data_IF_216960230590
#
_entry.id   IF_216960230590
#
_cell.length_a   1.000
_cell.length_b   1.000
_cell.length_c   1.000
_cell.angle_alpha   90.00
_cell.angle_beta   90.00
_cell.angle_gamma   90.00
#
_symmetry.space_group_name_H-M   'P 1'
#
loop_
_entity.id
_entity.type
_entity.pdbx_description
1 polymer ?
#
# COMPACT_ATOMS: atom_id res chain seq x y z
N UNK A 1 0.79 9.15 7.62
CA UNK A 1 1.11 8.33 9.36
C UNK A 1 1.94 7.34 8.76
N UNK A 2 2.13 6.62 7.63
CA UNK A 2 2.60 5.51 6.88
C UNK A 2 4.11 6.26 6.60
N UNK A 3 5.14 6.16 6.49
CA UNK A 3 6.20 6.89 6.28
C UNK A 3 6.87 5.90 5.20
N UNK A 4 7.73 6.34 3.73
CA UNK A 4 8.83 5.41 2.93
C UNK A 4 9.92 5.82 3.29
N UNK A 5 11.16 5.62 3.32
CA UNK A 5 12.17 5.75 3.02
C UNK A 5 13.32 4.63 1.75
N UNK A 6 13.59 5.58 1.04
CA UNK A 6 14.46 5.09 0.03
C UNK A 6 16.03 4.95 0.77
N UNK A 7 16.27 3.88 0.70
CA UNK A 7 17.93 3.55 1.49
C UNK A 7 18.71 2.81 0.43
N UNK A 8 19.87 3.00 0.41
CA UNK A 8 21.56 2.10 0.15
C UNK A 8 22.07 1.59 1.12
N UNK A 9 22.23 0.29 0.33
CA UNK A 9 23.63 -0.30 1.63
C UNK A 9 24.90 -0.69 0.70
N UNK A 10 25.93 -0.59 1.47
CA UNK A 10 27.12 -1.94 0.55
C UNK A 10 28.01 -2.51 1.46
N UNK A 11 28.18 -3.29 0.70
CA UNK A 11 29.29 -4.52 1.91
C UNK A 11 30.52 -4.57 1.08
N UNK A 12 31.57 -4.67 1.12
CA UNK A 12 32.73 -4.88 0.49
C UNK A 12 33.69 -6.25 1.35
N UNK A 13 34.11 -6.98 0.67
CA UNK A 13 34.49 -8.40 0.63
C UNK A 13 36.18 -8.02 0.57
N UNK A 14 36.90 -8.95 1.74
CA UNK A 14 38.26 -8.37 2.20
C UNK A 14 39.01 -9.74 0.26
N UNK A 15 38.25 -10.52 0.25
CA UNK A 15 38.86 -11.58 -0.72
C UNK A 15 37.49 -11.63 -1.51
N UNK A 16 37.62 -11.65 -3.15
CA UNK A 16 36.00 -12.36 -3.64
C UNK A 16 35.61 -13.38 -2.80
N UNK A 17 34.32 -13.46 -2.69
CA UNK A 17 33.46 -14.49 -2.16
C UNK A 17 31.93 -14.92 -2.68
N UNK A 18 31.68 -15.71 -2.79
CA UNK A 18 30.50 -16.09 -3.58
C UNK A 18 29.41 -15.84 -2.64
N UNK A 19 28.42 -14.93 -3.37
CA UNK A 19 27.45 -14.41 -2.17
C UNK A 19 26.04 -15.19 -2.30
N UNK A 20 26.07 -15.31 -0.71
CA UNK A 20 24.85 -16.58 -0.24
C UNK A 20 23.85 -15.26 0.05
N UNK A 21 22.88 -16.58 0.36
CA UNK A 21 21.18 -15.92 0.56
C UNK A 21 21.50 -15.13 2.22
N UNK A 22 22.16 -15.65 2.75
CA UNK A 22 22.89 -14.98 3.78
C UNK A 22 23.04 -13.56 4.45
N UNK A 23 24.37 -13.47 3.13
CA UNK A 23 25.07 -12.35 2.44
C UNK A 23 23.99 -10.92 2.12
N UNK A 24 22.77 -11.77 1.24
CA UNK A 24 21.76 -10.86 0.52
C UNK A 24 21.03 -10.03 1.60
N UNK A 25 20.55 -11.21 2.74
CA UNK A 25 19.54 -10.77 4.30
C UNK A 25 19.91 -9.57 4.80
N UNK A 26 21.61 -9.90 4.96
CA UNK A 26 22.41 -8.71 5.89
C UNK A 26 22.57 -8.07 5.28
N UNK A 27 22.83 -7.71 4.06
CA UNK A 27 22.67 -6.47 2.63
C UNK A 27 21.47 -5.46 2.97
N UNK A 28 20.54 -5.93 2.66
CA UNK A 28 19.32 -6.08 3.01
C UNK A 28 18.73 -5.25 4.34
N UNK A 29 18.55 -5.72 5.54
CA UNK A 29 18.99 -5.45 6.71
C UNK A 29 19.80 -4.19 6.57
N UNK A 30 21.29 -4.13 6.70
CA UNK A 30 21.57 -3.13 6.54
C UNK A 30 21.08 -1.75 5.96
N UNK A 31 20.46 -1.94 4.87
CA UNK A 31 19.62 -0.43 4.49
C UNK A 31 18.65 -0.17 4.92
N UNK A 32 17.84 -1.41 5.80
CA UNK A 32 16.35 -1.16 6.33
C UNK A 32 17.08 -0.40 7.79
N UNK A 33 18.17 -0.76 8.27
CA UNK A 33 18.41 -0.11 9.61
C UNK A 33 18.74 1.10 9.08
N UNK A 34 19.85 1.59 8.26
CA UNK A 34 20.02 3.35 8.00
C UNK A 34 18.74 3.28 7.31
N UNK A 35 17.35 3.43 6.58
CA UNK A 35 16.58 3.78 6.31
C UNK A 35 15.98 4.24 7.86
N UNK A 36 15.89 3.30 8.74
CA UNK A 36 15.30 3.81 9.90
C UNK A 36 15.71 4.53 11.29
N UNK A 37 17.79 4.83 10.75
CA UNK A 37 18.35 5.51 11.15
C UNK A 37 17.46 7.03 10.22
N UNK A 38 17.57 7.03 8.96
CA UNK A 38 17.44 8.16 8.21
C UNK A 38 15.82 8.97 8.85
N UNK A 39 14.96 8.06 8.81
CA UNK A 39 13.95 8.55 9.70
C UNK A 39 13.69 9.12 10.76
N UNK A 40 14.21 8.63 11.92
CA UNK A 40 14.31 9.18 13.24
C UNK A 40 15.28 10.17 13.10
N UNK A 41 16.20 10.78 11.90
CA UNK A 41 16.81 12.09 11.86
C UNK A 41 15.76 13.05 11.51
N UNK A 42 15.02 12.41 10.25
CA UNK A 42 13.83 13.79 9.83
C UNK A 42 12.57 13.45 10.59
N UNK A 43 12.47 13.19 11.69
CA UNK A 43 11.03 12.95 11.86
C UNK A 43 10.97 13.64 13.45
N UNK A 44 10.64 14.90 13.35
CA UNK A 44 10.45 15.43 14.71
C UNK A 44 9.30 14.57 15.89
N UNK A 45 8.22 14.35 15.24
CA UNK A 45 7.14 13.60 16.27
C UNK A 45 7.33 12.78 17.01
N UNK A 46 8.46 12.46 17.48
CA UNK A 46 8.98 11.72 18.84
C UNK A 46 8.59 10.28 18.95
N UNK A 47 7.50 9.91 17.71
CA UNK A 47 6.95 8.90 17.71
C UNK A 47 8.18 7.59 17.44
N UNK A 48 7.57 6.15 17.64
CA UNK A 48 8.60 5.60 17.59
C UNK A 48 7.73 4.71 16.32
N UNK A 49 8.27 3.89 15.57
CA UNK A 49 8.28 3.74 13.95
C UNK A 49 9.28 2.29 14.12
N UNK A 50 8.12 0.90 13.73
CA UNK A 50 8.33 -0.51 12.90
C UNK A 50 8.45 -0.30 11.43
N UNK A 51 9.39 -0.79 10.96
CA UNK A 51 9.53 -1.10 9.74
C UNK A 51 8.48 -2.43 9.76
N UNK A 52 7.24 -2.32 8.68
CA UNK A 52 6.57 -3.03 8.55
C UNK A 52 6.72 -4.06 7.08
N UNK A 53 7.93 -3.84 6.12
CA UNK A 53 7.91 -4.57 5.11
C UNK A 53 9.32 -3.26 4.52
N UNK A 54 9.85 -3.71 3.18
CA UNK A 54 10.62 -3.00 2.38
C UNK A 54 10.45 -4.06 1.26
N UNK A 55 11.04 -3.21 -0.16
CA UNK A 55 11.08 -3.72 -1.89
C UNK A 55 12.50 -3.62 -1.69
N UNK A 56 13.21 -4.64 -2.62
CA UNK A 56 14.25 -4.17 -2.95
C UNK A 56 13.82 -3.40 -4.53
N UNK A 57 14.42 -2.31 -4.93
CA UNK A 57 14.68 -1.83 -6.11
C UNK A 57 15.53 -2.12 -6.94
N UNK A 58 16.61 -2.73 -6.27
CA UNK A 58 18.00 -2.82 -7.74
C UNK A 58 18.93 -3.70 -6.32
N UNK A 59 20.26 -4.44 -6.99
CA UNK A 59 21.24 -5.25 -6.96
C UNK A 59 21.89 -4.37 -7.41
N UNK A 60 23.36 -4.82 -6.80
CA UNK A 60 24.59 -4.24 -7.80
C UNK A 60 25.91 -5.35 -7.23
N UNK A 61 26.16 -6.08 -8.37
CA UNK A 61 27.51 -6.45 -8.30
C UNK A 61 28.80 -5.64 -8.86
N UNK A 62 29.84 -5.52 -8.30
CA UNK A 62 31.21 -4.70 -8.14
C UNK A 62 30.25 -3.18 -9.33
N UNK A 63 29.60 -2.53 -8.74
CA UNK A 63 28.83 -1.49 -9.55
C UNK A 63 27.82 -1.69 -10.78
N UNK A 64 27.37 -2.83 -11.22
CA UNK A 64 26.71 -3.41 -12.29
C UNK A 64 25.71 -3.81 -12.15
N UNK A 65 24.23 -3.19 -12.37
CA UNK A 65 23.55 -3.93 -11.79
C UNK A 65 23.07 -5.05 -12.49
N UNK A 66 22.29 -5.55 -11.20
CA UNK A 66 22.16 -7.66 -11.22
C UNK A 66 21.16 -7.62 -11.07
N UNK A 67 19.86 -8.74 -11.31
CA UNK A 67 18.85 -8.93 -10.55
C UNK A 67 18.96 -9.87 -9.59
N UNK A 68 19.61 -10.65 -9.54
CA UNK A 68 19.81 -11.70 -8.09
C UNK A 68 21.76 -11.43 -7.90
N UNK A 69 21.80 -11.47 -6.78
CA UNK A 69 23.51 -11.51 -6.31
C UNK A 69 23.60 -13.07 -5.89
N UNK A 70 22.63 -13.55 -5.60
CA UNK A 70 23.11 -14.93 -5.30
C UNK A 70 23.72 -16.17 -5.74
N UNK A 71 24.86 -16.50 -5.51
CA UNK A 71 25.53 -17.85 -6.79
C UNK A 71 26.62 -16.55 -7.01
N UNK A 72 26.54 -15.17 -7.34
CA UNK A 72 27.97 -14.60 -7.80
C UNK A 72 29.34 -14.71 -7.03
N UNK A 73 29.86 -14.48 -7.99
CA UNK A 73 31.68 -14.15 -7.20
C UNK A 73 31.98 -12.55 -7.19
N UNK A 74 32.07 -11.63 -6.24
CA UNK A 74 32.29 -10.34 -6.55
C UNK A 74 32.83 -10.05 -5.14
N UNK A 75 33.76 -8.76 -5.23
CA UNK A 75 34.19 -8.04 -4.05
C UNK A 75 33.39 -7.42 -3.49
N UNK A 76 32.17 -6.89 -3.71
CA UNK A 76 31.52 -5.30 -3.48
C UNK A 76 30.39 -6.21 -3.81
N UNK A 77 29.34 -5.65 -2.50
CA UNK A 77 27.71 -6.12 -3.34
C UNK A 77 26.72 -4.77 -2.54
N UNK A 78 26.22 -4.04 -3.30
CA UNK A 78 24.51 -2.91 -2.94
C UNK A 78 23.70 -3.29 -3.06
N UNK A 79 22.95 -2.83 -2.17
CA UNK A 79 21.34 -3.18 -2.98
C UNK A 79 20.65 -1.74 -2.40
N UNK A 80 19.47 -0.95 -3.15
CA UNK A 80 18.90 0.22 -3.39
C UNK A 80 17.25 -0.56 -2.93
N UNK A 81 16.88 0.03 -1.91
CA UNK A 81 15.37 -0.03 -1.43
C UNK A 81 14.46 0.48 -1.06
N UNK A 82 13.15 0.65 -0.88
CA UNK A 82 12.15 0.84 -0.44
C UNK A 82 12.11 0.53 1.32
N UNK A 83 12.22 1.38 2.47
CA UNK A 83 11.81 0.40 3.21
C UNK A 83 10.44 1.44 3.73
N UNK A 84 9.42 0.65 4.58
CA UNK A 84 8.24 1.23 4.61
C UNK A 84 7.89 1.27 6.72
N UNK A 85 7.24 1.88 7.12
CA UNK A 85 7.45 2.46 9.00
C UNK A 85 5.78 2.15 8.71
N UNK A 86 5.82 2.04 9.98
CA UNK A 86 4.29 2.27 10.68
C UNK A 86 4.64 2.97 12.24
N UNK A 87 3.87 3.56 12.54
CA UNK A 87 4.09 3.73 13.85
C UNK A 87 3.73 3.14 15.27
N UNK A 88 4.45 3.01 15.59
CA UNK A 88 4.55 1.28 17.05
C UNK A 88 3.15 1.59 17.22
N UNK A 89 2.81 2.93 17.80
CA UNK A 89 0.71 2.24 18.35
C UNK A 89 -0.25 1.82 17.53
N UNK A 90 0.59 1.68 16.11
CA UNK A 90 -0.63 1.36 15.02
C UNK A 90 -0.26 -0.23 14.90
N UNK A 91 0.88 -0.92 14.72
CA UNK A 91 1.43 -2.32 15.41
C UNK A 91 0.77 -2.67 16.15
N UNK A 92 1.34 -2.27 17.32
CA UNK A 92 0.64 -2.74 18.79
C UNK A 92 -1.08 -3.05 18.29
N UNK A 93 -1.63 -1.83 18.06
CA UNK A 93 -3.24 -2.10 17.88
C UNK A 93 -3.65 -3.15 17.22
N UNK A 94 -3.10 -3.10 15.74
CA UNK A 94 -3.40 -4.54 15.37
C UNK A 94 -3.34 -5.74 15.75
N UNK A 95 -1.72 -6.03 16.26
CA UNK A 95 -1.45 -7.24 17.24
C UNK A 95 -2.85 -7.39 17.94
N UNK A 96 -2.84 -6.27 19.45
CA UNK A 96 -3.76 -6.60 20.29
C UNK A 96 -5.39 -7.08 19.51
N UNK A 97 -5.73 -6.43 18.22
CA UNK A 97 -7.24 -6.76 17.57
C UNK A 97 -7.25 -8.01 17.50
N UNK A 98 -6.03 -8.83 16.72
CA UNK A 98 -6.15 -9.90 16.33
C UNK A 98 -6.19 -11.22 17.47
N UNK A 99 -5.33 -10.59 18.62
CA UNK A 99 -5.26 -11.28 20.07
C UNK A 99 -6.27 -11.73 20.66
N UNK A 100 -7.15 -10.35 20.23
CA UNK A 100 -8.46 -10.26 21.12
C UNK A 100 -9.63 -11.19 20.63
N UNK A 101 -9.43 -11.87 19.07
CA UNK A 101 -9.97 -12.50 18.24
C UNK A 101 -9.67 -14.19 18.32
N UNK A 102 -8.58 -14.04 19.44
CA UNK A 102 -8.40 -15.23 19.82
C UNK A 102 -7.28 -15.90 18.77
N UNK A 103 -6.68 -14.97 18.06
CA UNK A 103 -5.66 -15.25 16.73
C UNK A 103 -4.60 -14.80 17.02
N UNK A 104 -3.12 -15.35 16.63
CA UNK A 104 -2.27 -14.80 16.55
C UNK A 104 -1.37 -14.21 15.21
N UNK A 105 -0.94 -13.20 15.18
CA UNK A 105 -0.29 -13.08 14.12
C UNK A 105 1.35 -13.21 13.94
N UNK A 106 1.10 -13.93 12.96
CA UNK A 106 2.53 -14.85 12.19
C UNK A 106 3.28 -14.04 11.50
N UNK A 107 2.84 -12.93 10.64
CA UNK A 107 3.41 -11.90 9.78
C UNK A 107 2.67 -10.58 9.28
N UNK A 108 3.60 -9.95 9.27
CA UNK A 108 2.81 -8.12 8.58
C UNK A 108 3.33 -8.46 7.16
N UNK A 109 2.34 -7.97 6.53
CA UNK A 109 2.72 -7.46 4.76
C UNK A 109 2.28 -6.32 4.41
N UNK A 110 2.55 -5.47 3.57
CA UNK A 110 2.16 -4.00 2.74
C UNK A 110 1.04 -4.78 1.77
N UNK A 111 -0.55 -4.45 2.19
CA UNK A 111 -1.69 -4.48 1.18
C UNK A 111 -0.95 -4.54 0.01
N UNK A 112 -0.02 -3.07 -0.70
CA UNK A 112 0.22 -2.92 -2.02
C UNK A 112 1.27 -4.20 -2.88
N UNK A 113 1.99 -4.64 -1.89
CA UNK A 113 2.94 -5.99 -1.81
C UNK A 113 1.87 -7.85 -1.91
N UNK A 114 1.03 -7.53 -0.82
CA UNK A 114 -0.42 -8.34 -1.72
C UNK A 114 -1.23 -8.94 -2.47
N UNK A 115 -1.12 -6.88 -2.77
CA UNK A 115 -2.46 -6.55 -4.36
C UNK A 115 -1.47 -7.27 -5.27
N UNK A 116 -0.27 -6.71 -5.41
CA UNK A 116 0.69 -6.94 -6.53
C UNK A 116 0.53 -8.65 -6.84
N UNK A 117 1.01 -9.31 -5.64
CA UNK A 117 0.99 -10.62 -5.85
C UNK A 117 -0.10 -11.30 -6.93
N UNK A 118 -1.63 -11.22 -5.94
CA UNK A 118 -2.33 -11.63 -6.70
C UNK A 118 -3.41 -10.89 -8.11
N UNK A 119 -3.14 -9.83 -8.36
CA UNK A 119 -3.77 -9.33 -9.14
C UNK A 119 -3.18 -9.32 -10.54
N UNK A 120 -1.25 -9.15 -10.37
CA UNK A 120 -0.83 -9.45 -11.40
C UNK A 120 -0.01 -10.68 -11.70
N UNK A 121 -0.78 -11.10 -12.63
CA UNK A 121 0.20 -12.97 -13.36
C UNK A 121 1.53 -12.29 -13.39
N UNK A 122 2.39 -13.79 -12.77
CA UNK A 122 3.96 -13.99 -13.02
C UNK A 122 4.27 -13.13 -14.19
N UNK A 123 3.84 -13.45 -15.67
CA UNK A 123 3.99 -13.45 -17.29
C UNK A 123 3.95 -11.82 -16.78
N UNK A 124 3.70 -10.60 -16.33
CA UNK A 124 3.51 -9.06 -16.25
C UNK A 124 4.43 -8.86 -15.37
N UNK A 125 4.77 -9.09 -14.57
CA UNK A 125 5.08 -8.60 -13.07
C UNK A 125 6.66 -7.81 -13.73
N UNK A 126 7.49 -8.27 -14.79
CA UNK A 126 8.71 -7.74 -15.41
C UNK A 126 7.75 -6.59 -16.17
N UNK A 127 6.79 -5.98 -16.26
CA UNK A 127 6.34 -4.92 -17.00
C UNK A 127 6.25 -3.72 -15.79
N UNK A 128 6.83 -2.60 -16.21
CA UNK A 128 6.19 -1.17 -15.17
C UNK A 128 4.68 -1.20 -15.50
N UNK A 129 3.95 -1.35 -14.32
CA UNK A 129 2.94 -1.29 -14.04
C UNK A 129 2.50 -0.40 -13.16
N UNK A 130 1.26 0.58 -13.00
CA UNK A 130 0.82 0.88 -11.94
C UNK A 130 -0.40 -0.09 -11.24
N UNK A 131 -0.76 -0.29 -10.43
CA UNK A 131 -1.57 -0.87 -9.71
C UNK A 131 -2.11 0.34 -8.87
N UNK A 132 -3.65 0.54 -9.00
CA UNK A 132 -4.38 1.22 -8.29
C UNK A 132 -5.44 0.51 -7.20
N UNK A 133 -5.65 0.47 -6.14
CA UNK A 133 -6.11 0.37 -5.17
C UNK A 133 -7.22 0.96 -4.42
N UNK A 134 -8.49 0.86 -4.77
CA UNK A 134 -9.94 1.69 -4.26
C UNK A 134 -10.65 1.40 -3.27
N UNK A 135 -10.14 1.34 -2.06
CA UNK A 135 -11.29 0.68 -1.04
C UNK A 135 -12.48 1.46 -0.92
N UNK A 136 -12.85 1.83 0.61
CA UNK A 136 -13.44 1.90 1.28
C UNK A 136 -13.36 3.47 1.61
N UNK A 137 -12.18 3.80 2.59
CA UNK A 137 -11.73 5.09 3.05
C UNK A 137 -10.66 5.54 2.52
N UNK A 138 -9.28 4.75 1.69
CA UNK A 138 -8.19 4.78 0.88
C UNK A 138 -8.18 4.22 -0.51
N UNK A 139 -7.23 5.29 -1.06
CA UNK A 139 -6.88 4.70 -2.56
C UNK A 139 -5.82 4.83 -2.82
N UNK A 140 -5.38 3.29 -2.71
CA UNK A 140 -3.89 3.18 -2.68
C UNK A 140 -3.27 3.14 -4.28
N UNK A 141 -1.97 3.49 -4.58
CA UNK A 141 -0.86 3.56 -5.97
C UNK A 141 0.35 2.96 -5.65
N UNK A 142 0.33 1.73 -5.88
CA UNK A 142 1.98 0.93 -6.17
C UNK A 142 2.02 1.07 -7.86
N UNK A 143 3.47 1.43 -7.83
CA UNK A 143 4.28 1.42 -9.35
C UNK A 143 5.33 0.63 -9.17
N UNK A 144 4.90 -0.70 -9.93
CA UNK A 144 5.97 -1.53 -10.24
C UNK A 144 7.27 -1.40 -11.78
N UNK A 145 8.31 -1.57 -11.28
CA UNK A 145 9.04 -1.66 -12.50
C UNK A 145 10.62 -2.98 -12.51
N UNK A 146 10.44 -3.35 -13.36
CA UNK A 146 11.61 -5.09 -13.66
C UNK A 146 10.89 -5.94 -12.45
N UNK A 147 9.76 -6.27 -11.75
CA UNK A 147 9.36 -6.74 -11.04
C UNK A 147 9.68 -6.53 -9.69
N UNK A 148 9.43 -5.28 -9.24
CA UNK A 148 9.90 -4.46 -7.94
C UNK A 148 9.04 -3.61 -7.96
N UNK A 149 8.65 -3.07 -6.58
CA UNK A 149 7.65 -2.04 -6.39
C UNK A 149 9.18 -0.83 -6.21
N UNK A 150 9.07 0.79 -6.93
CA UNK A 150 9.84 1.33 -6.83
C UNK A 150 9.26 2.97 -6.36
N UNK A 151 7.68 2.71 -6.20
CA UNK A 151 6.89 3.50 -5.80
C UNK A 151 5.69 3.21 -4.38
N UNK A 152 5.18 3.77 -4.18
CA UNK A 152 3.34 3.57 -3.50
C UNK A 152 3.47 5.08 -2.92
N UNK A 153 2.11 5.33 -3.02
CA UNK A 153 1.49 6.07 -2.62
C UNK A 153 -0.16 6.13 -1.72
N UNK A 154 -0.67 6.60 -1.15
CA UNK A 154 -1.49 6.29 -0.38
C UNK A 154 -2.41 7.48 -0.30
N UNK A 155 -3.90 7.73 -0.80
CA UNK A 155 -4.68 8.79 -0.72
C UNK A 155 -6.30 8.53 0.37
N UNK A 156 -5.85 9.46 1.10
CA UNK A 156 -7.22 8.91 1.91
C UNK A 156 -8.72 9.73 1.54
N UNK A 157 -9.35 9.18 0.65
CA UNK A 157 -10.36 9.31 -0.19
C UNK A 157 -10.29 8.25 -1.11
N UNK A 158 -12.15 7.43 -0.93
CA UNK A 158 -12.28 6.20 -1.99
C UNK A 158 -13.81 6.14 -1.89
N UNK A 159 -14.30 5.21 -1.54
CA UNK A 159 -15.72 4.83 -1.93
C UNK A 159 -16.73 5.23 -0.86
N UNK A 160 -16.14 5.57 0.09
CA UNK A 160 -16.84 6.44 1.29
C UNK A 160 -17.74 7.51 1.44
N UNK A 161 -15.56 8.21 0.61
CA UNK A 161 -16.65 10.17 0.24
C UNK A 161 -18.11 9.88 -0.97
N UNK A 162 -17.73 9.03 -1.98
CA UNK A 162 -18.94 8.84 -2.86
C UNK A 162 -20.49 8.78 -1.95
N UNK A 163 -20.39 7.45 -1.05
CA UNK A 163 -21.54 7.32 0.11
C UNK A 163 -21.77 8.71 0.79
N UNK A 164 -21.19 9.52 1.24
CA UNK A 164 -21.32 10.62 2.15
C UNK A 164 -21.60 11.88 1.14
N UNK A 165 -21.54 11.84 0.16
CA UNK A 165 -21.93 12.55 -0.73
C UNK A 165 -23.37 12.47 -1.18
N UNK A 166 -23.58 11.18 -1.85
CA UNK A 166 -25.34 10.44 -1.53
C UNK A 166 -26.37 10.67 -0.60
N UNK A 167 -25.29 10.68 1.12
CA UNK A 167 -26.21 10.86 1.97
C UNK A 167 -26.11 12.12 2.45
N UNK A 168 -25.47 12.98 2.07
CA UNK A 168 -25.74 14.57 2.15
C UNK A 168 -26.96 15.17 1.24
N UNK A 169 -26.67 14.83 -0.19
CA UNK A 169 -27.70 15.20 -0.84
C UNK A 169 -28.81 14.33 -1.18
N UNK A 170 -28.97 13.67 -0.64
CA UNK A 170 -30.70 12.38 -0.38
C UNK A 170 -31.15 12.76 0.83
N UNK A 171 -30.22 13.35 1.83
CA UNK A 171 -30.79 13.33 3.40
C UNK A 171 -30.56 11.84 4.61
N UNK A 172 -29.99 11.14 3.61
CA UNK A 172 -30.13 9.54 4.11
C UNK A 172 -29.06 9.16 5.12
N UNK A 173 -29.15 8.18 5.77
CA UNK A 173 -28.22 7.64 6.73
C UNK A 173 -26.99 6.94 5.83
N UNK A 174 -25.92 6.76 6.08
CA UNK A 174 -24.68 6.36 5.51
C UNK A 174 -25.03 4.42 4.99
N UNK A 175 -25.48 4.21 5.42
CA UNK A 175 -25.81 2.51 5.20
C UNK A 175 -26.85 2.65 3.99
N UNK A 176 -28.13 3.31 4.42
CA UNK A 176 -28.95 3.52 2.80
C UNK A 176 -28.35 4.14 1.58
N UNK A 177 -27.11 5.07 1.66
CA UNK A 177 -26.49 6.17 0.73
C UNK A 177 -25.59 4.65 0.27
N UNK A 178 -25.01 3.94 0.88
CA UNK A 178 -23.73 3.01 0.14
C UNK A 178 -24.85 2.06 -0.06
N UNK A 179 -25.99 1.69 0.30
CA UNK A 179 -26.72 0.36 -0.36
C UNK A 179 -27.62 1.21 -1.80
N UNK A 180 -27.69 2.06 -1.92
CA UNK A 180 -28.23 3.35 -3.12
C UNK A 180 -26.92 3.79 -4.02
N UNK A 181 -25.86 3.81 -3.52
CA UNK A 181 -24.45 3.85 -4.10
C UNK A 181 -24.08 2.48 -5.00
N UNK A 182 -24.36 1.41 -4.22
CA UNK A 182 -24.38 -0.15 -4.62
C UNK A 182 -25.18 -0.46 -5.93
N UNK A 183 -26.64 -0.04 -5.70
CA UNK A 183 -27.54 -0.65 -6.28
C UNK A 183 -27.76 0.30 -7.80
N UNK A 184 -27.33 1.61 -7.16
CA UNK A 184 -26.97 2.15 -8.68
C UNK A 184 -26.22 1.61 -9.85
N UNK A 185 -25.55 0.71 -9.69
CA UNK A 185 -25.06 0.37 -10.39
C UNK A 185 -25.05 -0.79 -11.29
N UNK A 186 -26.21 -1.47 -11.01
CA UNK A 186 -27.03 -2.64 -11.43
C UNK A 186 -28.46 -2.42 -11.77
N UNK A 187 -29.17 -1.33 -11.66
CA UNK A 187 -30.61 -0.69 -11.18
C UNK A 187 -30.50 0.32 -12.22
N UNK A 188 -31.33 0.41 -13.48
CA UNK A 188 -31.81 1.86 -13.68
C UNK A 188 -32.38 2.90 -12.60
N UNK A 189 -33.78 2.45 -11.87
CA UNK A 189 -33.86 2.93 -10.71
C UNK A 189 -33.94 2.76 -9.44
N UNK A 190 -33.24 3.13 -8.09
CA UNK A 190 -33.56 3.12 -7.27
C UNK A 190 -34.00 3.26 -5.78
N UNK A 191 -34.92 2.41 -5.01
CA UNK A 191 -35.90 2.87 -4.03
C UNK A 191 -34.92 3.53 -3.13
N UNK A 192 -35.74 4.09 -2.18
CA UNK A 192 -35.15 4.92 -1.10
C UNK A 192 -36.05 5.29 0.05
N UNK A 193 -35.88 5.11 1.29
CA UNK A 193 -36.72 6.09 1.97
C UNK A 193 -36.04 7.48 3.01
N UNK A 194 -36.50 8.35 2.79
CA UNK A 194 -35.84 9.98 3.55
C UNK A 194 -36.18 9.86 4.79
N UNK A 195 -35.17 10.75 5.23
CA UNK A 195 -35.88 11.02 6.63
C UNK A 195 -36.36 10.99 7.41
N UNK A 196 -38.03 11.00 6.52
CA UNK A 196 -39.61 11.22 7.09
C UNK A 196 -40.07 9.83 7.18
N UNK A 197 -39.82 8.41 6.54
CA UNK A 197 -39.87 7.49 5.94
C UNK A 197 -40.82 7.28 5.24
N UNK A 198 -40.53 7.74 4.08
CA UNK A 198 -40.74 7.90 3.42
C UNK A 198 -40.58 7.32 2.21
N UNK A 199 -41.07 6.44 1.07
CA UNK A 199 -40.64 5.90 -0.09
C UNK A 199 -40.29 7.06 -1.43
N UNK A 200 -38.93 6.93 -1.78
CA UNK A 200 -38.70 7.98 -2.70
C UNK A 200 -37.98 6.99 -3.89
N UNK A 201 -37.92 7.27 -5.45
CA UNK A 201 -37.58 6.67 -6.07
C UNK A 201 -36.53 7.45 -7.23
N UNK A 202 -35.58 7.25 -7.22
CA UNK A 202 -34.60 8.33 -8.12
C UNK A 202 -33.79 7.60 -9.22
N UNK A 203 -33.08 7.94 -10.19
CA UNK A 203 -32.46 7.92 -11.42
C UNK A 203 -31.03 7.05 -10.96
N UNK A 204 -30.47 6.37 -11.30
CA UNK A 204 -29.16 5.99 -11.43
C UNK A 204 -28.32 7.04 -11.36
N UNK A 205 -28.79 7.48 -12.95
CA UNK A 205 -28.09 8.61 -13.65
C UNK A 205 -28.05 9.91 -12.66
N UNK A 206 -29.17 10.33 -12.19
CA UNK A 206 -29.03 11.17 -11.26
C UNK A 206 -28.04 11.20 -10.06
N UNK A 207 -28.15 9.55 -9.31
CA UNK A 207 -26.69 9.44 -8.12
C UNK A 207 -25.67 9.89 -8.90
N UNK A 208 -25.22 9.17 -10.23
CA UNK A 208 -23.98 9.20 -11.22
C UNK A 208 -23.75 11.07 -11.05
N UNK A 209 -24.67 11.44 -11.14
CA UNK A 209 -24.43 13.11 -11.54
C UNK A 209 -24.00 13.95 -10.11
N UNK A 210 -24.40 13.10 -8.71
CA UNK A 210 -23.92 13.91 -7.75
C UNK A 210 -22.75 13.51 -7.45
N UNK A 211 -21.81 12.02 -7.47
CA UNK A 211 -21.16 11.93 -7.26
C UNK A 211 -19.85 12.26 -8.18
N UNK A 212 -19.89 12.65 -9.06
CA UNK A 212 -19.14 13.04 -10.62
C UNK A 212 -18.02 13.77 -10.19
N UNK A 213 -18.38 15.19 -9.44
CA UNK A 213 -17.15 16.09 -8.80
C UNK A 213 -15.78 15.34 -7.98
N UNK A 214 -16.83 14.12 -7.21
CA UNK A 214 -15.83 13.51 -5.83
C UNK A 214 -15.12 12.42 -6.68
N UNK A 215 -15.96 12.02 -7.70
CA UNK A 215 -15.17 10.65 -8.98
C UNK A 215 -13.76 11.51 -9.27
N UNK A 216 -14.17 12.98 -10.07
CA UNK A 216 -13.01 13.44 -10.50
C UNK A 216 -11.90 14.08 -9.41
N UNK A 217 -12.11 13.84 -8.26
CA UNK A 217 -11.08 14.52 -7.12
C UNK A 217 -10.31 13.43 -6.24
N UNK A 218 -11.14 11.97 -6.70
CA UNK A 218 -10.15 10.18 -6.29
C UNK A 218 -9.46 10.19 -7.56
N UNK A 219 -9.57 10.48 -8.59
CA UNK A 219 -8.94 10.10 -10.33
C UNK A 219 -7.59 10.98 -10.32
#
# INVERSE_FOLDING_TARGET
VLKTVEQEAEVTFTTETVVTTEHVYSLDMLAVEKAHETLRQSDNSGLKYYCVGYSVMRYYQNDYPITNLEGHKCSKIRTELIATFLPEEVVDGLYAAVERAGLHVENLTLEPIAAINIAIPERFRLLNIALVDVGAGTSDISITKDGSIIAYGMIPAAGDELTECIAKHYLVDFQEADRMKCESTEQEEVEFQDIMGLPMTVKSSDIAEVVRENVQSIT
#
